data_IF_461861039824
#
_entry.id   IF_461861039824
#
_cell.length_a   1.000
_cell.length_b   1.000
_cell.length_c   1.000
_cell.angle_alpha   90.00
_cell.angle_beta   90.00
_cell.angle_gamma   90.00
#
_symmetry.space_group_name_H-M   'P 1'
#
loop_
_entity.id
_entity.type
_entity.pdbx_description
1 polymer ?
#
# COMPACT_ATOMS: atom_id res chain seq x y z
N UNK A 1 21.74 -13.64 -2.34
CA UNK A 1 20.50 -13.40 -2.96
C UNK A 1 20.65 -12.71 -4.02
N UNK A 2 20.11 -13.76 -5.29
CA UNK A 2 20.42 -12.90 -6.39
C UNK A 2 19.74 -12.36 -6.78
N UNK A 3 19.16 -11.31 -7.93
CA UNK A 3 18.51 -10.13 -8.34
C UNK A 3 17.11 -10.62 -8.30
N UNK A 4 16.62 -11.93 -9.25
CA UNK A 4 15.45 -12.74 -9.31
C UNK A 4 14.40 -12.96 -7.54
N UNK A 5 15.45 -12.97 -6.93
CA UNK A 5 15.23 -13.13 -5.29
C UNK A 5 14.44 -11.53 -4.94
N UNK A 6 15.37 -11.08 -5.30
CA UNK A 6 15.35 -9.57 -4.50
C UNK A 6 13.89 -9.00 -5.30
N UNK A 7 13.62 -9.31 -6.81
CA UNK A 7 12.62 -8.94 -7.41
C UNK A 7 11.29 -9.22 -6.68
N UNK A 8 11.68 -10.88 -6.72
CA UNK A 8 10.28 -11.63 -6.27
C UNK A 8 9.88 -10.81 -4.48
N UNK A 9 10.85 -10.57 -3.95
CA UNK A 9 10.59 -9.80 -2.59
C UNK A 9 9.99 -8.41 -2.65
N UNK A 10 10.54 -7.79 -3.59
CA UNK A 10 9.64 -6.88 -4.44
C UNK A 10 8.26 -6.63 -4.53
N UNK A 11 7.97 -7.81 -5.58
CA UNK A 11 6.80 -7.76 -5.89
C UNK A 11 5.70 -8.70 -4.23
N UNK A 12 6.23 -9.34 -4.01
CA UNK A 12 5.69 -9.52 -2.26
C UNK A 12 5.34 -8.05 -1.23
N UNK A 13 6.56 -7.03 -1.49
CA UNK A 13 5.88 -5.82 -0.71
C UNK A 13 4.98 -5.33 -1.33
N UNK A 14 4.97 -5.26 -2.59
CA UNK A 14 4.01 -4.57 -3.18
C UNK A 14 2.32 -5.15 -3.70
N UNK A 15 2.15 -6.59 -2.97
CA UNK A 15 1.07 -7.03 -3.28
C UNK A 15 0.62 -6.74 -1.39
N UNK A 16 1.68 -7.05 -0.90
CA UNK A 16 0.95 -6.80 0.75
C UNK A 16 0.72 -4.80 0.76
N UNK A 17 1.02 -3.86 0.25
CA UNK A 17 0.62 -2.79 0.33
C UNK A 17 -0.98 -2.68 -0.63
N UNK A 18 -1.08 -3.30 -1.48
CA UNK A 18 -2.17 -3.29 -2.67
C UNK A 18 -3.24 -4.20 -1.33
N UNK A 19 -2.84 -5.19 -0.84
CA UNK A 19 -3.97 -5.22 0.02
C UNK A 19 -4.27 -4.69 1.06
N UNK A 20 -3.06 -4.10 1.75
CA UNK A 20 -3.37 -2.90 3.28
C UNK A 20 -4.76 -1.82 2.45
N UNK A 21 -4.54 -1.28 1.20
CA UNK A 21 -5.29 -0.08 0.89
C UNK A 21 -6.43 -0.99 0.75
N UNK A 22 -7.01 -2.00 0.12
CA UNK A 22 -7.85 -2.91 -0.04
C UNK A 22 -8.55 -3.10 1.41
N UNK A 23 -8.06 -3.55 2.49
CA UNK A 23 -8.36 -4.02 3.92
C UNK A 23 -9.09 -3.22 4.42
N UNK A 24 -8.12 -1.69 4.17
CA UNK A 24 -8.69 -0.26 4.90
C UNK A 24 -10.34 0.29 4.40
N UNK A 25 -10.74 -0.04 3.43
CA UNK A 25 -12.03 0.30 3.48
C UNK A 25 -12.94 0.00 3.93
N UNK A 26 -13.33 -1.42 4.28
CA UNK A 26 -14.32 -2.43 4.77
C UNK A 26 -14.09 -1.79 6.32
N UNK A 27 -12.74 -1.18 6.87
CA UNK A 27 -13.17 -1.14 8.47
C UNK A 27 -13.92 0.11 8.45
N UNK A 28 -13.07 1.49 7.02
CA UNK A 28 -13.79 3.16 7.51
C UNK A 28 -15.37 2.68 6.92
N UNK A 29 -16.24 1.42 6.20
CA UNK A 29 -17.62 1.59 5.94
C UNK A 29 -17.97 0.58 7.19
N UNK A 30 -17.13 -0.05 8.30
CA UNK A 30 -17.65 -0.83 9.72
C UNK A 30 -17.86 0.64 10.40
N UNK A 31 -16.82 1.90 10.67
CA UNK A 31 -16.88 2.46 11.94
C UNK A 31 -18.00 3.55 11.74
N UNK A 32 -17.99 3.83 10.05
CA UNK A 32 -18.83 4.81 9.77
C UNK A 32 -20.79 4.33 10.31
N UNK A 33 -20.73 2.83 9.91
CA UNK A 33 -21.97 2.30 10.59
C UNK A 33 -22.41 2.12 11.87
N UNK A 34 -20.86 2.27 12.63
CA UNK A 34 -21.31 2.40 13.88
C UNK A 34 -21.90 3.38 14.76
N UNK A 35 -23.17 2.92 14.89
CA UNK A 35 -24.12 4.09 15.83
C UNK A 35 -23.80 4.57 17.50
N UNK A 36 -22.74 3.75 17.99
CA UNK A 36 -22.18 3.94 19.36
C UNK A 36 -20.69 4.90 19.02
N UNK A 37 -20.23 5.09 17.89
CA UNK A 37 -19.31 5.95 17.53
C UNK A 37 -20.14 7.55 17.59
N UNK A 38 -19.46 8.14 18.13
CA UNK A 38 -20.01 10.18 17.96
C UNK A 38 -19.38 10.30 16.63
N UNK A 39 -19.55 11.68 16.19
CA UNK A 39 -19.12 11.80 14.79
C UNK A 39 -17.84 12.62 14.71
N UNK A 40 -17.26 13.09 15.91
CA UNK A 40 -15.87 13.43 16.07
C UNK A 40 -14.75 12.25 15.82
N UNK A 41 -15.13 11.37 16.64
CA UNK A 41 -14.49 9.85 16.09
C UNK A 41 -14.32 9.42 15.02
N UNK A 42 -15.63 9.31 14.44
CA UNK A 42 -15.62 9.17 12.82
C UNK A 42 -14.92 10.13 12.44
N UNK A 43 -15.02 10.96 12.38
CA UNK A 43 -14.07 11.67 11.25
C UNK A 43 -13.23 11.78 11.82
N UNK A 44 -12.42 11.81 13.23
CA UNK A 44 -10.62 11.80 13.14
C UNK A 44 -10.25 10.61 12.62
N UNK A 45 -11.15 8.70 13.19
CA UNK A 45 -10.52 7.94 12.17
C UNK A 45 -10.77 8.04 10.81
N UNK A 46 -11.50 8.72 9.58
CA UNK A 46 -11.65 8.86 8.64
C UNK A 46 -10.32 9.45 8.27
N UNK A 47 -9.64 10.66 8.73
CA UNK A 47 -8.46 10.87 8.55
C UNK A 47 -7.10 10.01 8.52
N UNK A 48 -7.10 8.98 9.52
CA UNK A 48 -6.59 8.74 10.08
C UNK A 48 -6.26 7.43 8.64
N UNK A 49 -7.35 6.64 8.43
CA UNK A 49 -7.56 5.75 7.40
C UNK A 49 -7.01 6.21 6.34
N UNK A 50 -7.61 7.44 5.43
CA UNK A 50 -7.36 8.27 4.19
C UNK A 50 -5.90 8.44 4.51
N UNK A 51 -5.39 8.66 5.66
CA UNK A 51 -3.79 8.63 5.51
C UNK A 51 -3.08 7.24 5.07
N UNK A 52 -3.54 6.43 6.10
CA UNK A 52 -2.77 5.34 5.64
C UNK A 52 -3.33 5.08 4.63
N UNK A 53 -4.44 5.08 4.00
CA UNK A 53 -4.46 4.38 2.69
C UNK A 53 -3.76 5.10 1.96
N UNK A 54 -3.52 6.29 1.60
CA UNK A 54 -2.35 6.95 0.80
C UNK A 54 -0.53 6.55 0.85
N UNK A 55 -0.86 6.51 2.47
CA UNK A 55 0.84 5.83 2.46
C UNK A 55 1.01 4.90 2.10
N UNK A 56 -0.14 3.65 1.39
CA UNK A 56 0.11 2.02 1.16
C UNK A 56 0.09 2.44 -0.82
N UNK A 57 -0.77 3.14 -0.93
CA UNK A 57 -0.57 3.73 -2.35
C UNK A 57 0.95 3.96 -3.12
N UNK A 58 1.04 5.02 -2.25
CA UNK A 58 2.94 5.69 -2.11
C UNK A 58 3.80 4.67 -2.08
N UNK A 59 3.71 3.94 -0.66
CA UNK A 59 4.54 2.56 -0.82
C UNK A 59 4.85 1.78 -2.02
N UNK A 60 3.54 1.44 -2.51
CA UNK A 60 3.41 0.26 -3.46
C UNK A 60 3.89 1.25 -5.04
N UNK A 61 4.01 2.28 -5.26
CA UNK A 61 4.35 3.15 -6.33
C UNK A 61 6.19 2.95 -6.49
N UNK A 62 6.49 3.47 -5.63
CA UNK A 62 8.06 3.31 -4.59
C UNK A 62 8.66 2.20 -5.18
N UNK A 63 7.99 1.25 -4.26
CA UNK A 63 8.07 -0.17 -4.97
C UNK A 63 8.04 -0.38 -6.45
N UNK A 64 7.48 -0.40 -6.90
CA UNK A 64 7.07 -0.41 -8.57
C UNK A 64 8.52 0.23 -9.36
N UNK A 65 8.71 1.24 -8.83
CA UNK A 65 9.72 2.37 -9.61
C UNK A 65 11.25 1.27 -9.39
N UNK A 66 11.37 1.12 -8.10
CA UNK A 66 12.40 0.25 -7.63
C UNK A 66 12.24 -1.09 -8.38
N UNK A 67 11.49 -1.93 -8.45
CA UNK A 67 11.25 -3.40 -9.43
C UNK A 67 11.59 -2.59 -10.71
N UNK A 68 11.30 -1.42 -10.93
CA UNK A 68 11.33 -1.33 -12.58
C UNK A 68 12.83 -0.90 -13.13
N UNK A 69 13.52 -0.31 -11.94
CA UNK A 69 14.84 0.44 -11.98
C UNK A 69 16.24 -0.80 -12.48
N UNK A 70 15.69 -2.24 -11.18
CA UNK A 70 16.08 -3.64 -11.39
C UNK A 70 16.17 -4.14 -12.63
N UNK A 71 14.77 -4.14 -13.45
CA UNK A 71 14.98 -4.96 -14.42
C UNK A 71 15.25 -4.14 -15.37
N UNK A 72 15.51 -3.12 -15.70
CA UNK A 72 16.19 -2.09 -16.79
C UNK A 72 17.05 -2.21 -16.87
N UNK A 73 17.99 -2.51 -15.53
CA UNK A 73 19.57 -2.62 -15.59
C UNK A 73 20.11 -3.44 -16.07
N UNK A 74 19.43 -4.69 -16.98
CA UNK A 74 19.68 -5.54 -18.01
C UNK A 74 19.57 -5.31 -19.28
N UNK A 75 18.95 -4.04 -19.88
CA UNK A 75 18.88 -3.58 -21.08
C UNK A 75 20.56 -2.84 -21.51
N UNK A 76 20.71 -2.02 -20.13
CA UNK A 76 22.11 -0.96 -20.83
C UNK A 76 23.51 -1.83 -20.65
N UNK A 77 23.31 -3.16 -20.82
CA UNK A 77 24.88 -3.94 -20.77
C UNK A 77 25.07 -4.30 -22.19
N UNK A 78 24.64 -3.53 -23.38
CA UNK A 78 24.78 -4.07 -24.63
C UNK A 78 25.62 -2.98 -25.74
#
# INVERSE_FOLDING_TARGET
MNKAEVINKIEGFIALEKKAENDFLPFHLRLLNDSSVSQDKKTHCKQIIDKLTQDSITHAKILEELRDLLIRSEEDDF
#
